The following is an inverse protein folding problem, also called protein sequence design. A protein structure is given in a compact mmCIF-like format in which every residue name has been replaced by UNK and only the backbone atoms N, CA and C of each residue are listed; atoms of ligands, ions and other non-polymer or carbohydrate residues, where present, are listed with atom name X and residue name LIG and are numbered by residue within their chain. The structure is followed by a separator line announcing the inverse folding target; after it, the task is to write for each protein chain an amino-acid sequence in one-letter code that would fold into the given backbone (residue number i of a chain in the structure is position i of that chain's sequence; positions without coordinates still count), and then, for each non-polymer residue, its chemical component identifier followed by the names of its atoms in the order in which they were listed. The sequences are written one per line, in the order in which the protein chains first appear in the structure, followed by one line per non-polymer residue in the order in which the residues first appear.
data_IF_649147478697
#
_entry.id   IF_649147478697
#
_cell.length_a   1.000
_cell.length_b   1.000
_cell.length_c   1.000
_cell.angle_alpha   90.00
_cell.angle_beta   90.00
_cell.angle_gamma   90.00
#
_symmetry.space_group_name_H-M   'P 1'
#
loop_
_entity.id
_entity.type
_entity.pdbx_description
1 polymer ?
#
# COMPACT_ATOMS: atom_id res chain seq x y z
N UNK A 1 48.95 -8.63 -27.30
CA UNK A 1 49.40 -8.68 -26.16
C UNK A 1 48.59 -6.56 -26.50
N UNK A 2 47.10 -7.28 -25.59
CA UNK A 2 46.06 -6.27 -25.97
C UNK A 2 45.79 -5.89 -24.79
N UNK A 3 45.36 -4.68 -25.00
CA UNK A 3 44.75 -3.85 -22.81
C UNK A 3 43.78 -4.24 -22.93
N UNK A 4 43.52 -3.86 -21.50
CA UNK A 4 41.65 -4.56 -20.79
C UNK A 4 40.72 -3.03 -21.29
N UNK A 5 39.58 -3.27 -21.30
CA UNK A 5 38.95 -2.80 -21.59
C UNK A 5 37.89 -2.74 -20.14
N UNK A 6 37.87 -1.25 -19.68
CA UNK A 6 36.93 -0.43 -18.71
C UNK A 6 35.58 -0.48 -19.46
N UNK A 7 34.82 -1.68 -18.19
CA UNK A 7 33.50 -1.61 -18.35
C UNK A 7 32.88 -0.15 -16.89
N UNK A 8 32.86 0.49 -18.01
CA UNK A 8 32.19 2.15 -17.67
C UNK A 8 30.65 1.92 -17.76
N UNK A 9 29.47 2.16 -17.24
CA UNK A 9 28.24 2.43 -17.55
C UNK A 9 27.47 1.42 -17.13
N UNK A 10 26.63 1.74 -16.02
CA UNK A 10 25.02 2.05 -15.91
C UNK A 10 25.22 3.09 -14.72
N UNK A 11 24.92 4.39 -14.85
CA UNK A 11 24.59 5.29 -13.94
C UNK A 11 23.42 6.38 -15.07
N UNK A 12 22.90 5.98 -15.78
CA UNK A 12 22.11 7.15 -17.04
C UNK A 12 20.84 6.31 -17.72
N UNK A 13 20.20 5.80 -17.03
CA UNK A 13 18.62 5.26 -17.24
C UNK A 13 17.67 5.11 -16.29
N UNK A 14 17.18 5.67 -15.48
CA UNK A 14 15.80 6.09 -15.92
C UNK A 14 15.18 7.02 -14.96
N UNK A 15 15.54 8.08 -15.49
CA UNK A 15 15.22 9.46 -14.45
C UNK A 15 14.27 10.41 -15.33
N UNK A 16 13.36 9.98 -16.47
CA UNK A 16 12.41 10.59 -17.07
C UNK A 16 10.95 9.59 -17.37
N UNK A 17 10.09 10.25 -16.17
CA UNK A 17 8.92 10.25 -16.57
C UNK A 17 8.17 10.58 -15.41
N UNK A 18 8.38 12.18 -15.29
CA UNK A 18 7.39 12.55 -14.21
C UNK A 18 7.66 13.93 -14.22
N UNK A 19 6.96 14.95 -14.92
CA UNK A 19 7.50 16.24 -15.62
C UNK A 19 6.82 16.66 -16.38
N UNK A 20 5.94 17.57 -16.33
CA UNK A 20 5.51 18.30 -17.11
C UNK A 20 4.20 18.43 -18.44
N UNK A 21 3.29 18.59 -18.30
CA UNK A 21 2.63 19.64 -19.36
C UNK A 21 1.37 19.62 -19.91
N UNK A 22 0.09 20.12 -19.29
CA UNK A 22 -0.89 20.42 -19.85
C UNK A 22 -1.39 21.56 -18.98
N UNK A 23 -1.41 23.18 -18.90
CA UNK A 23 -1.96 24.16 -18.38
C UNK A 23 -1.08 25.35 -19.96
N UNK A 24 -2.05 25.34 -20.81
CA UNK A 24 -2.46 26.74 -21.36
C UNK A 24 -3.12 26.59 -22.67
N UNK A 25 -4.73 27.21 -23.27
CA UNK A 25 -5.06 28.35 -22.99
C UNK A 25 -5.85 28.84 -24.13
N UNK A 26 -6.63 29.59 -23.53
CA UNK A 26 -7.48 30.79 -24.80
C UNK A 26 -8.76 30.24 -25.53
N UNK A 27 -9.90 31.07 -24.87
CA UNK A 27 -10.75 31.65 -26.11
C UNK A 27 -11.41 32.61 -25.89
N UNK A 28 -10.79 33.98 -26.10
CA UNK A 28 -11.73 35.37 -25.88
C UNK A 28 -12.70 35.51 -26.19
N UNK A 29 -13.42 36.61 -25.85
CA UNK A 29 -14.57 37.67 -26.72
C UNK A 29 -16.03 37.19 -26.20
N UNK A 30 -16.31 38.05 -25.33
CA UNK A 30 -16.58 39.37 -25.02
C UNK A 30 -18.26 39.79 -24.87
N UNK A 31 -18.81 40.31 -23.88
CA UNK A 31 -19.42 41.09 -24.52
C UNK A 31 -19.88 42.81 -22.77
N UNK A 32 -19.50 43.81 -23.62
CA UNK A 32 -19.99 45.29 -22.79
C UNK A 32 -20.34 44.79 -21.55
N UNK A 33 -20.01 46.52 -20.80
CA UNK A 33 -20.50 47.34 -19.54
C UNK A 33 -21.97 47.67 -20.75
N UNK A 34 -22.88 47.83 -19.99
CA UNK A 34 -23.97 49.22 -19.66
C UNK A 34 -24.90 48.57 -18.21
N UNK A 35 -25.17 49.47 -17.04
CA UNK A 35 -25.79 51.06 -16.95
C UNK A 35 -25.51 50.72 -15.77
N UNK A 36 -24.70 52.30 -15.42
CA UNK A 36 -25.34 53.03 -13.36
C UNK A 36 -26.60 53.03 -13.85
N UNK A 37 -26.75 53.06 -12.79
CA UNK A 37 -28.40 54.01 -12.54
C UNK A 37 -28.31 53.99 -10.89
N UNK A 38 -27.96 55.37 -10.13
CA UNK A 38 -27.88 55.46 -9.37
C UNK A 38 -29.82 56.02 -8.24
N UNK A 39 -29.85 55.56 -7.46
CA UNK A 39 -31.26 56.23 -6.46
C UNK A 39 -30.57 56.04 -5.10
N UNK A 40 -30.21 56.91 -4.47
CA UNK A 40 -30.12 57.06 -2.92
C UNK A 40 -31.67 57.71 -2.15
N UNK A 41 -31.92 57.92 -1.53
CA UNK A 41 -32.18 57.37 -0.14
C UNK A 41 -33.33 57.51 0.49
N UNK A 42 -34.25 56.48 1.36
CA UNK A 42 -35.30 57.53 2.15
C UNK A 42 -35.53 56.20 3.24
N UNK A 43 -34.85 56.33 4.53
CA UNK A 43 -35.57 55.98 5.98
C UNK A 43 -35.69 54.56 6.59
N UNK A 44 -35.28 54.55 7.67
CA UNK A 44 -35.04 55.05 9.05
C UNK A 44 -34.49 54.12 9.95
N UNK A 45 -33.62 54.49 10.74
CA UNK A 45 -33.13 54.04 11.99
C UNK A 45 -34.26 53.01 13.02
N UNK A 46 -34.25 52.15 12.91
CA UNK A 46 -34.24 51.45 14.44
C UNK A 46 -34.09 49.89 14.07
N UNK A 47 -33.72 49.33 15.29
CA UNK A 47 -33.60 47.54 15.12
C UNK A 47 -31.81 47.57 15.54
N UNK A 48 -31.32 47.35 16.42
CA UNK A 48 -29.92 47.34 17.09
C UNK A 48 -29.76 45.78 17.32
N UNK A 49 -29.75 44.71 16.91
CA UNK A 49 -29.42 43.41 17.15
C UNK A 49 -28.76 42.50 16.72
N UNK A 50 -27.86 42.76 17.48
CA UNK A 50 -26.64 41.97 17.78
C UNK A 50 -26.93 40.37 17.12
N UNK A 51 -26.52 40.12 15.84
CA UNK A 51 -25.66 38.45 15.50
C UNK A 51 -24.38 38.45 15.44
N UNK A 52 -23.55 38.25 16.44
CA UNK A 52 -22.15 38.20 16.45
C UNK A 52 -22.20 36.54 16.99
N UNK A 53 -22.66 35.45 16.41
CA UNK A 53 -21.21 34.69 16.70
C UNK A 53 -20.92 33.87 15.39
N UNK A 54 -19.87 34.91 15.08
CA UNK A 54 -18.68 34.27 13.77
C UNK A 54 -17.92 33.69 14.89
N UNK A 55 -18.03 31.85 14.47
CA UNK A 55 -16.95 30.99 14.43
C UNK A 55 -16.31 31.72 14.01
N UNK A 56 -14.78 32.04 15.09
CA UNK A 56 -13.53 32.70 13.86
C UNK A 56 -13.16 31.31 13.35
N UNK A 57 -12.58 31.17 12.26
CA UNK A 57 -11.74 30.22 11.48
C UNK A 57 -10.46 29.72 12.30
N UNK A 58 -10.08 30.47 13.23
CA UNK A 58 -9.30 29.78 14.26
C UNK A 58 -9.94 28.65 14.86
N UNK A 59 -11.40 28.71 15.58
CA UNK A 59 -11.80 27.77 16.27
C UNK A 59 -12.38 26.00 15.30
N UNK A 60 -12.24 26.28 13.95
CA UNK A 60 -12.27 24.82 12.93
C UNK A 60 -10.66 24.15 13.12
N UNK A 61 -9.67 25.08 13.93
CA UNK A 61 -8.56 24.73 13.96
C UNK A 61 -7.92 23.41 14.59
N UNK A 62 -8.84 23.11 15.81
CA UNK A 62 -8.55 22.49 17.26
C UNK A 62 -8.68 21.08 17.32
N UNK A 63 -10.30 20.64 16.17
CA UNK A 63 -10.87 19.35 16.61
C UNK A 63 -10.11 18.31 15.85
N UNK A 64 -9.61 17.99 14.72
CA UNK A 64 -8.85 17.31 14.16
C UNK A 64 -7.58 17.41 14.19
N UNK A 65 -6.44 16.49 14.96
CA UNK A 65 -5.45 16.19 15.41
C UNK A 65 -4.68 15.19 14.61
N UNK A 66 -5.76 14.81 13.72
CA UNK A 66 -5.17 13.54 12.42
C UNK A 66 -6.28 14.43 11.47
N UNK A 67 -5.26 14.65 9.85
CA UNK A 67 -6.20 14.94 8.91
C UNK A 67 -5.65 13.83 7.74
N UNK A 68 -7.08 13.04 7.23
CA UNK A 68 -6.32 12.43 6.12
C UNK A 68 -6.77 12.63 4.57
N UNK A 69 -5.73 12.43 3.64
CA UNK A 69 -5.53 12.86 2.46
C UNK A 69 -6.14 11.88 1.63
N UNK A 70 -6.88 10.59 1.74
CA UNK A 70 -7.71 9.98 1.18
C UNK A 70 -9.21 10.53 0.67
N UNK A 71 -9.51 8.98 -0.27
CA UNK A 71 -10.53 9.35 -0.73
C UNK A 71 -12.41 8.14 0.25
N UNK A 72 -13.16 8.40 1.11
CA UNK A 72 -13.10 7.79 1.63
C UNK A 72 -14.97 7.34 1.51
N UNK A 73 -15.09 8.11 -0.02
CA UNK A 73 -16.28 8.09 -0.65
C UNK A 73 -16.37 6.84 -1.63
N UNK A 74 -15.25 5.83 -1.52
CA UNK A 74 -15.44 4.75 -2.27
C UNK A 74 -14.72 3.92 -1.09
N UNK A 75 -15.37 2.44 -1.53
CA UNK A 75 -14.83 0.93 -1.14
C UNK A 75 -13.56 1.29 -1.14
N UNK A 76 -12.74 0.95 0.48
CA UNK A 76 -11.37 0.90 0.34
C UNK A 76 -10.62 -0.26 -0.40
N UNK A 77 -10.10 -0.41 -1.19
CA UNK A 77 -9.15 -1.42 -2.08
C UNK A 77 -7.99 -2.19 -1.13
N UNK A 78 -7.49 -3.31 -1.32
CA UNK A 78 -6.76 -3.75 -0.56
C UNK A 78 -5.43 -3.96 -2.10
N UNK A 79 -4.13 -3.60 -1.90
CA UNK A 79 -4.33 -2.60 -0.73
C UNK A 79 -4.64 -1.19 -0.85
N UNK A 80 -4.43 -0.37 0.42
CA UNK A 80 -4.91 1.27 0.08
C UNK A 80 -3.76 1.81 0.47
N UNK A 81 -3.46 3.58 -0.29
CA UNK A 81 -3.28 4.13 0.45
C UNK A 81 -3.55 5.06 1.57
N UNK A 82 -2.49 5.12 2.73
CA UNK A 82 -3.35 5.52 4.05
C UNK A 82 -2.05 6.78 4.11
N UNK A 83 -2.69 8.41 3.85
CA UNK A 83 -1.87 9.18 3.60
C UNK A 83 -2.76 10.27 4.74
N UNK A 84 -2.13 11.56 4.68
CA UNK A 84 -2.32 12.40 6.21
C UNK A 84 -1.81 13.20 6.89
N UNK A 85 -1.89 13.75 7.74
CA UNK A 85 -0.91 15.05 8.11
C UNK A 85 -0.86 14.99 10.29
N UNK A 86 -0.16 14.79 10.47
CA UNK A 86 -0.55 14.71 12.11
C UNK A 86 -0.36 16.05 12.39
N UNK A 87 -1.28 16.81 13.30
CA UNK A 87 -1.11 17.89 13.87
C UNK A 87 -1.05 18.27 15.45
N UNK A 88 0.08 18.47 16.34
CA UNK A 88 0.00 18.59 17.33
C UNK A 88 0.34 17.32 18.20
N UNK A 89 0.49 15.83 17.83
CA UNK A 89 0.79 14.79 18.04
C UNK A 89 2.41 14.56 17.34
N UNK A 90 2.93 13.70 18.04
CA UNK A 90 4.51 13.16 17.84
C UNK A 90 3.93 11.72 17.08
N UNK A 91 3.04 11.27 17.40
CA UNK A 91 2.37 9.78 16.99
C UNK A 91 0.64 9.39 17.11
N UNK A 92 0.09 8.48 16.48
CA UNK A 92 -0.55 8.21 16.39
C UNK A 92 -0.64 6.56 16.18
N UNK A 93 -1.60 5.81 17.14
CA UNK A 93 -1.47 4.30 16.45
C UNK A 93 -3.30 4.34 15.43
N UNK A 94 -3.08 3.90 14.54
CA UNK A 94 -4.56 3.89 13.76
C UNK A 94 -4.55 2.18 13.85
N UNK A 95 -6.28 1.64 13.76
CA UNK A 95 -6.76 0.39 13.58
C UNK A 95 -7.61 0.54 12.34
N UNK A 96 -7.65 0.21 11.38
CA UNK A 96 -8.84 -0.67 10.00
C UNK A 96 -9.69 -1.89 11.36
N UNK A 97 -10.62 -1.49 11.12
CA UNK A 97 -11.89 -2.63 11.46
C UNK A 97 -13.10 -3.08 10.82
N UNK A 98 -13.59 -3.69 10.21
CA UNK A 98 -15.22 -4.16 9.95
C UNK A 98 -15.92 -3.39 11.32
N UNK A 99 -17.61 -3.64 10.57
CA UNK A 99 -18.82 -3.45 11.96
C UNK A 99 -18.89 -4.25 12.39
N UNK A 100 -18.29 -5.53 12.27
CA UNK A 100 -17.93 -6.60 13.07
C UNK A 100 -17.29 -6.63 14.45
N UNK A 101 -16.03 -5.37 14.46
CA UNK A 101 -14.87 -5.69 15.02
C UNK A 101 -13.83 -6.51 14.68
N UNK A 102 -13.74 -6.97 13.26
CA UNK A 102 -12.29 -7.60 12.82
C UNK A 102 -11.48 -6.46 12.75
N UNK A 103 -10.20 -7.01 13.21
CA UNK A 103 -8.83 -5.71 12.29
C UNK A 103 -8.39 -6.42 11.69
N UNK A 104 -8.85 -5.67 10.38
CA UNK A 104 -7.96 -5.62 9.28
C UNK A 104 -6.60 -5.33 8.75
N UNK A 105 -6.71 -3.98 9.92
CA UNK A 105 -4.99 -3.46 9.58
C UNK A 105 -4.94 -2.65 10.99
N UNK A 106 -3.40 -2.56 11.41
CA UNK A 106 -3.10 -1.41 12.21
C UNK A 106 -2.00 -1.11 12.42
N UNK A 107 -1.54 0.19 12.68
CA UNK A 107 -0.13 0.36 12.74
C UNK A 107 0.21 1.95 13.39
N UNK A 108 1.16 2.47 12.89
CA UNK A 108 1.21 3.75 13.90
C UNK A 108 2.09 4.72 13.10
N UNK A 109 1.91 5.74 13.12
CA UNK A 109 2.11 6.76 12.62
C UNK A 109 3.23 7.79 13.62
N UNK A 110 3.93 8.52 12.79
CA UNK A 110 5.35 9.20 13.29
C UNK A 110 5.06 10.50 12.83
N UNK A 111 5.52 11.45 13.77
CA UNK A 111 5.62 13.11 13.43
C UNK A 111 7.17 13.13 13.04
N UNK A 112 7.59 12.69 11.68
CA UNK A 112 8.88 12.89 11.39
C UNK A 112 9.10 14.09 10.31
N UNK A 113 8.14 14.09 9.63
CA UNK A 113 7.87 15.36 8.89
C UNK A 113 6.35 15.85 8.73
N UNK A 114 5.84 15.36 9.60
CA UNK A 114 3.96 16.14 9.66
C UNK A 114 3.59 15.13 8.36
N UNK A 115 3.98 15.09 7.13
CA UNK A 115 2.74 14.25 6.05
C UNK A 115 3.43 12.78 6.54
N UNK A 116 2.53 11.67 6.70
CA UNK A 116 3.00 10.36 6.03
C UNK A 116 2.13 9.60 4.96
N UNK A 117 2.56 8.37 4.65
CA UNK A 117 2.14 8.00 2.99
C UNK A 117 2.39 6.45 3.28
N UNK A 118 1.42 5.67 3.32
CA UNK A 118 2.02 4.20 4.10
C UNK A 118 0.91 3.42 2.99
N UNK A 119 1.21 2.36 1.97
CA UNK A 119 0.94 1.30 1.40
C UNK A 119 0.60 0.21 2.60
N UNK A 120 -0.96 0.62 3.06
CA UNK A 120 -1.60 -0.67 4.12
C UNK A 120 -2.66 -1.72 3.04
N UNK A 121 -2.20 -3.29 3.68
CA UNK A 121 -2.40 -4.17 3.54
C UNK A 121 -3.74 -4.73 4.38
N UNK A 122 -4.51 -5.35 3.87
CA UNK A 122 -5.66 -6.19 4.45
C UNK A 122 -4.58 -7.50 5.51
N UNK A 123 -4.37 -7.52 6.16
CA UNK A 123 -4.04 -9.12 7.42
C UNK A 123 -5.16 -9.76 7.54
N UNK A 124 -6.33 -9.17 7.51
CA UNK A 124 -7.96 -10.34 7.42
C UNK A 124 -8.94 -10.33 6.66
N UNK A 125 -9.43 -10.83 5.76
CA UNK A 125 -10.82 -11.05 5.21
C UNK A 125 -11.87 -10.02 6.05
N UNK A 126 -12.50 -8.76 5.98
CA UNK A 126 -13.60 -8.47 6.18
C UNK A 126 -15.06 -9.74 5.80
N UNK A 127 -15.58 -9.57 7.27
CA UNK A 127 -17.42 -10.15 6.55
C UNK A 127 -18.42 -9.21 6.80
N UNK A 128 -17.88 -7.80 7.10
CA UNK A 128 -18.85 -6.58 6.94
C UNK A 128 -18.91 -5.72 5.26
N UNK A 129 -19.16 -5.28 4.58
CA UNK A 129 -18.79 -4.27 3.76
C UNK A 129 -18.56 -2.93 4.34
N UNK A 130 -18.25 -2.29 5.64
CA UNK A 130 -18.04 -1.03 6.12
C UNK A 130 -17.46 -1.48 7.01
N UNK A 131 -16.66 -0.60 7.62
CA UNK A 131 -15.91 -0.76 9.06
C UNK A 131 -15.73 0.75 9.40
N UNK A 132 -14.81 0.92 10.28
CA UNK A 132 -13.87 2.12 10.62
C UNK A 132 -12.60 2.17 10.86
N UNK A 133 -12.71 3.45 10.18
CA UNK A 133 -10.38 4.03 10.29
C UNK A 133 -10.40 4.82 11.65
N UNK A 134 -9.84 4.22 12.60
CA UNK A 134 -9.86 4.42 14.03
C UNK A 134 -8.36 5.22 14.49
N UNK A 135 -8.38 6.63 14.58
CA UNK A 135 -6.93 7.02 15.00
C UNK A 135 -7.15 7.27 17.02
N UNK A 136 -5.86 6.64 17.29
CA UNK A 136 -5.64 6.48 18.87
C UNK A 136 -4.39 7.66 19.31
N UNK A 137 -4.48 8.53 20.20
CA UNK A 137 -3.46 8.84 20.74
C UNK A 137 -2.64 8.31 21.72
N UNK A 138 -1.11 7.41 21.23
CA UNK A 138 -0.02 6.98 21.53
C UNK A 138 0.39 6.82 23.02
N UNK A 139 -1.20 6.36 24.25
CA UNK A 139 -0.72 6.18 25.30
C UNK A 139 -2.58 5.65 25.75
N UNK A 140 -2.80 4.85 25.89
CA UNK A 140 -3.36 3.72 26.29
C UNK A 140 -5.31 4.41 26.80
N UNK A 141 -5.49 5.21 26.12
CA UNK A 141 -7.09 5.77 25.53
C UNK A 141 -7.41 4.57 24.83
N UNK A 142 -8.63 4.43 25.18
CA UNK A 142 -9.49 3.16 24.78
C UNK A 142 -10.67 4.36 23.55
N UNK A 143 -10.44 5.55 23.63
CA UNK A 143 -11.33 6.11 22.97
C UNK A 143 -10.45 7.16 21.79
N UNK A 144 -10.70 6.62 20.67
CA UNK A 144 -10.24 7.28 19.12
C UNK A 144 -10.20 9.01 19.31
N UNK A 145 -9.65 9.29 18.98
CA UNK A 145 -9.02 10.76 18.22
C UNK A 145 -10.14 11.09 17.08
N UNK A 146 -10.27 10.08 16.81
CA UNK A 146 -11.09 10.22 15.37
C UNK A 146 -11.52 9.12 14.76
N UNK A 147 -12.78 9.26 14.14
CA UNK A 147 -13.52 7.65 13.51
C UNK A 147 -13.87 8.00 12.39
N UNK A 148 -13.05 7.09 11.34
CA UNK A 148 -14.19 7.52 10.08
C UNK A 148 -14.47 6.37 9.71
N UNK A 149 -16.10 6.12 9.20
CA UNK A 149 -16.94 5.66 8.33
C UNK A 149 -16.57 5.24 6.94
N UNK A 150 -16.26 3.77 6.62
CA UNK A 150 -15.29 3.48 5.68
C UNK A 150 -16.26 2.16 5.27
N UNK A 151 -16.61 2.21 3.56
CA UNK A 151 -16.60 1.04 3.14
C UNK A 151 -15.35 0.60 2.91
N UNK A 152 -15.62 -1.06 2.76
CA UNK A 152 -14.77 -2.11 2.06
C UNK A 152 -14.89 -2.97 1.31
N UNK A 153 -13.89 -3.09 0.50
CA UNK A 153 -13.27 -4.60 -0.75
C UNK A 153 -13.61 -5.26 0.32
N UNK A 154 -15.12 -6.21 -0.41
CA UNK A 154 -15.27 -7.87 0.57
C UNK A 154 -15.31 -8.93 -1.43
N UNK A 155 -14.55 -7.57 -2.07
CA UNK A 155 -14.91 -9.24 -3.34
C UNK A 155 -13.31 -10.34 -2.89
N UNK A 156 -13.28 -11.33 -3.22
CA UNK A 156 -12.10 -12.45 -2.87
C UNK A 156 -12.04 -13.36 -4.32
N UNK A 157 -10.85 -12.86 -3.97
CA UNK A 157 -9.52 -14.16 -5.20
C UNK A 157 -8.92 -15.09 -4.38
N UNK A 158 -8.94 -16.75 -5.04
CA UNK A 158 -8.08 -17.31 -4.17
C UNK A 158 -6.64 -17.50 -5.05
N UNK A 159 -5.62 -17.34 -4.26
CA UNK A 159 -4.45 -17.58 -4.64
C UNK A 159 -3.63 -18.77 -4.23
N UNK A 160 -2.24 -19.13 -5.54
CA UNK A 160 -1.63 -19.97 -4.83
C UNK A 160 -0.39 -19.50 -4.38
N UNK A 161 -0.19 -19.86 -3.11
CA UNK A 161 1.56 -19.42 -2.41
C UNK A 161 2.07 -20.80 -2.19
N UNK A 162 3.63 -20.73 -2.53
CA UNK A 162 4.44 -22.24 -3.16
C UNK A 162 5.06 -22.35 -1.33
N UNK A 163 5.13 -23.56 -0.64
CA UNK A 163 5.37 -23.47 0.82
C UNK A 163 6.07 -24.87 0.43
N UNK A 164 7.29 -24.92 1.55
CA UNK A 164 7.58 -26.31 1.89
C UNK A 164 7.03 -27.53 2.67
N UNK A 165 6.79 -28.92 2.81
CA UNK A 165 6.18 -29.58 3.46
C UNK A 165 7.15 -30.54 3.74
N UNK A 166 6.79 -30.64 5.41
CA UNK A 166 7.67 -31.34 6.35
C UNK A 166 7.83 -33.11 5.54
N UNK A 167 8.52 -33.01 4.67
CA UNK A 167 8.75 -34.76 4.57
C UNK A 167 10.32 -34.83 4.49
N UNK A 168 10.68 -36.34 4.52
CA UNK A 168 12.07 -36.62 4.50
C UNK A 168 13.11 -36.74 3.46
N UNK A 169 12.48 -36.66 2.35
CA UNK A 169 12.84 -37.10 1.12
C UNK A 169 12.33 -35.78 -0.08
N UNK A 170 12.18 -34.77 0.12
CA UNK A 170 11.85 -33.69 -0.55
C UNK A 170 12.71 -33.43 -1.43
N UNK A 171 13.47 -32.85 -2.61
CA UNK A 171 14.64 -32.34 -3.02
C UNK A 171 14.16 -30.80 -2.71
N UNK A 172 15.30 -30.14 -2.31
CA UNK A 172 15.83 -28.39 -1.99
C UNK A 172 14.69 -27.83 -2.83
N UNK A 173 14.65 -28.04 -3.70
CA UNK A 173 14.03 -27.07 -4.61
C UNK A 173 12.00 -27.25 -4.90
N UNK A 174 12.20 -28.59 -4.00
CA UNK A 174 10.62 -28.81 -4.58
C UNK A 174 9.65 -27.97 -2.98
N UNK A 175 9.10 -27.24 -4.11
CA UNK A 175 7.49 -26.62 -3.13
C UNK A 175 6.16 -26.73 -3.43
N UNK A 176 4.87 -26.98 -2.75
CA UNK A 176 3.77 -27.22 -3.20
C UNK A 176 2.84 -26.19 -2.65
N UNK A 177 1.98 -26.01 -3.55
CA UNK A 177 1.14 -24.94 -3.57
C UNK A 177 -0.22 -25.40 -2.58
N UNK A 178 -0.36 -24.28 -1.97
CA UNK A 178 -1.55 -23.76 -0.81
C UNK A 178 -2.33 -22.58 -1.55
N UNK A 179 -3.48 -23.32 -1.18
CA UNK A 179 -4.43 -22.14 -1.78
C UNK A 179 -4.96 -21.03 -0.55
N UNK A 180 -4.63 -19.77 -0.96
CA UNK A 180 -5.43 -18.66 0.43
C UNK A 180 -6.44 -17.71 -0.36
N UNK A 181 -7.32 -17.62 0.24
CA UNK A 181 -8.08 -16.13 -0.12
C UNK A 181 -8.18 -15.09 0.25
N UNK A 182 -7.36 -13.98 -0.51
CA UNK A 182 -7.28 -12.70 -0.35
C UNK A 182 -8.53 -11.53 -0.62
N UNK A 183 -8.46 -10.40 -0.04
CA UNK A 183 -9.19 -9.49 -0.45
C UNK A 183 -8.87 -8.74 -1.78
N UNK A 184 -10.04 -9.14 -2.59
CA UNK A 184 -9.66 -8.88 -4.31
C UNK A 184 -8.94 -7.15 -4.57
N UNK A 185 -7.68 -7.28 -5.31
CA UNK A 185 -6.63 -6.17 -5.42
C UNK A 185 -7.64 -5.12 -6.86
N UNK A 186 -8.47 -4.77 -6.71
CA UNK A 186 -9.21 -3.95 -7.59
C UNK A 186 -9.16 -3.92 -8.90
N UNK A 187 -8.65 -4.97 -9.32
CA UNK A 187 -8.85 -5.51 -11.08
C UNK A 187 -7.42 -5.04 -11.69
N UNK A 188 -6.07 -3.97 -10.31
CA UNK A 188 -5.03 -3.92 -11.20
C UNK A 188 -4.19 -5.25 -10.98
N UNK A 189 -3.53 -6.00 -11.90
CA UNK A 189 -2.69 -6.79 -12.20
C UNK A 189 -1.35 -6.69 -11.36
N UNK A 190 -0.74 -5.37 -11.28
CA UNK A 190 0.40 -5.19 -10.62
C UNK A 190 0.26 -5.38 -9.07
N UNK A 191 -1.33 -4.93 -8.70
CA UNK A 191 -1.65 -5.11 -7.30
C UNK A 191 -1.65 -6.87 -6.56
N UNK A 192 -2.22 -7.55 -7.57
CA UNK A 192 -2.37 -8.72 -7.08
C UNK A 192 -0.66 -9.51 -7.12
N UNK A 193 0.44 -9.00 -8.11
CA UNK A 193 1.30 -9.62 -7.62
C UNK A 193 1.97 -9.33 -6.53
N UNK A 194 1.74 -7.61 -6.09
CA UNK A 194 2.00 -7.64 -4.50
C UNK A 194 1.43 -8.16 -3.81
N UNK A 195 -0.12 -8.14 -3.46
CA UNK A 195 -0.55 -8.83 -2.63
C UNK A 195 0.07 -10.26 -2.19
N UNK A 196 -0.11 -11.38 -3.82
CA UNK A 196 1.05 -12.48 -3.41
C UNK A 196 1.82 -12.90 -2.48
N UNK A 197 2.78 -11.97 -3.23
CA UNK A 197 4.19 -11.39 -2.63
C UNK A 197 4.28 -11.07 -0.59
N UNK A 198 3.61 -10.19 -0.79
CA UNK A 198 3.51 -9.90 1.19
C UNK A 198 2.51 -10.92 1.67
N UNK A 199 1.98 -11.63 0.87
CA UNK A 199 1.25 -12.75 1.49
C UNK A 199 2.35 -14.30 1.83
N UNK A 200 3.18 -14.05 0.88
CA UNK A 200 4.27 -15.39 0.96
C UNK A 200 5.01 -15.06 2.01
N UNK A 201 5.64 -13.98 2.22
CA UNK A 201 6.66 -13.12 2.47
C UNK A 201 6.35 -13.59 4.68
N UNK A 202 5.06 -13.29 4.52
CA UNK A 202 4.22 -13.84 6.13
C UNK A 202 4.48 -15.31 6.27
N UNK A 203 4.83 -16.05 5.36
CA UNK A 203 5.41 -17.73 5.43
C UNK A 203 3.56 -18.22 6.06
N UNK A 204 3.31 -19.65 6.42
CA UNK A 204 2.17 -20.61 6.77
C UNK A 204 1.64 -19.62 7.93
N UNK A 205 -0.12 -19.98 7.90
CA UNK A 205 -0.68 -19.49 9.07
C UNK A 205 0.01 -20.96 10.74
N UNK A 206 -0.46 -20.35 11.03
CA UNK A 206 -0.45 -21.32 12.22
C UNK A 206 -1.28 -22.74 12.03
N UNK A 207 -2.10 -22.88 11.30
CA UNK A 207 -3.14 -23.87 11.25
C UNK A 207 -2.17 -24.78 9.84
N UNK A 208 -1.64 -23.98 9.20
CA UNK A 208 -0.61 -24.76 7.90
C UNK A 208 0.47 -24.99 8.48
N UNK A 209 0.90 -24.57 9.48
CA UNK A 209 2.26 -25.04 10.43
C UNK A 209 2.25 -26.39 11.05
N UNK A 210 0.93 -26.32 11.66
CA UNK A 210 0.58 -27.68 12.13
C UNK A 210 -0.03 -28.66 11.19
N UNK A 211 -0.19 -27.84 10.22
CA UNK A 211 -0.42 -29.23 9.03
C UNK A 211 1.36 -29.73 8.02
N UNK A 212 2.21 -29.44 8.64
CA UNK A 212 3.24 -29.27 8.35
C UNK A 212 4.10 -28.64 6.94
N UNK A 213 3.24 -27.66 6.92
CA UNK A 213 3.91 -26.24 5.92
C UNK A 213 5.07 -25.52 6.22
N UNK A 214 5.86 -25.32 5.89
CA UNK A 214 7.00 -24.37 5.73
C UNK A 214 7.73 -23.45 4.98
N UNK A 215 7.94 -22.21 5.59
CA UNK A 215 8.52 -21.09 4.87
C UNK A 215 9.71 -21.78 4.77
N UNK A 216 10.57 -21.28 3.41
CA UNK A 216 12.42 -21.45 3.47
C UNK A 216 12.96 -19.89 3.52
N UNK A 217 11.82 -18.87 3.24
CA UNK A 217 12.28 -17.19 3.55
C UNK A 217 12.17 -17.06 4.45
N UNK A 218 13.11 -16.47 5.08
CA UNK A 218 13.39 -15.87 6.48
C UNK A 218 12.56 -15.02 7.71
N UNK A 219 12.34 -14.62 8.64
CA UNK A 219 11.51 -14.50 9.03
C UNK A 219 12.14 -12.44 9.09
N UNK A 220 11.28 -11.93 8.59
CA UNK A 220 10.93 -10.35 8.60
C UNK A 220 11.90 -9.73 7.01
N UNK A 221 11.68 -11.12 6.08
CA UNK A 221 11.83 -10.21 4.86
C UNK A 221 11.09 -9.68 4.11
N UNK A 222 11.30 -8.28 3.53
CA UNK A 222 10.06 -7.03 3.00
C UNK A 222 10.30 -7.13 1.57
N UNK A 223 9.27 -7.35 0.95
CA UNK A 223 9.01 -7.18 -0.50
C UNK A 223 9.17 -5.41 -0.36
N UNK A 224 10.07 -4.87 -1.34
CA UNK A 224 10.40 -3.59 -1.39
C UNK A 224 9.75 -3.08 -2.57
N UNK A 225 9.97 -4.37 -3.88
CA UNK A 225 9.47 -3.59 -5.12
C UNK A 225 8.86 -4.88 -5.97
N UNK A 226 7.33 -5.17 -6.57
CA UNK A 226 7.30 -5.96 -7.19
C UNK A 226 6.71 -5.19 -9.20
N UNK A 227 7.35 -5.88 -10.24
CA UNK A 227 7.05 -5.47 -11.39
C UNK A 227 7.55 -6.14 -12.29
N UNK A 228 7.57 -6.07 -13.89
CA UNK A 228 7.71 -7.08 -14.55
C UNK A 228 9.08 -6.55 -15.32
N UNK A 229 9.97 -7.81 -15.76
CA UNK A 229 11.06 -7.15 -16.51
C UNK A 229 10.79 -7.01 -18.13
N UNK A 230 12.16 -6.54 -18.57
CA UNK A 230 11.86 -5.93 -20.32
C UNK A 230 11.46 -7.21 -20.95
N UNK A 231 11.25 -8.74 -20.39
CA UNK A 231 11.07 -9.70 -21.51
C UNK A 231 9.40 -9.79 -21.26
N UNK A 232 8.80 -9.48 -20.30
CA UNK A 232 7.59 -9.35 -19.41
C UNK A 232 7.77 -10.07 -18.15
N UNK A 233 8.65 -10.93 -17.52
CA UNK A 233 8.54 -11.92 -16.55
C UNK A 233 8.46 -11.17 -15.15
N UNK A 234 7.58 -11.19 -14.41
CA UNK A 234 7.66 -10.92 -12.73
C UNK A 234 8.42 -11.29 -12.12
N UNK A 235 8.89 -9.99 -11.60
CA UNK A 235 10.17 -9.93 -10.79
C UNK A 235 9.50 -9.71 -9.66
N UNK A 236 10.19 -10.03 -8.13
CA UNK A 236 10.46 -9.17 -6.76
C UNK A 236 11.44 -9.07 -6.40
N UNK A 237 11.33 -7.70 -5.52
CA UNK A 237 12.87 -7.01 -5.46
C UNK A 237 12.66 -7.05 -4.13
N UNK A 238 13.36 -8.08 -3.22
CA UNK A 238 13.56 -8.00 -1.50
C UNK A 238 14.41 -7.27 -0.78
N UNK A 239 13.91 -7.21 0.20
CA UNK A 239 15.36 -6.78 1.59
C UNK A 239 16.90 -7.39 1.47
N UNK A 240 17.63 -6.85 1.64
CA UNK A 240 18.80 -7.87 2.00
C UNK A 240 18.86 -8.66 2.76
N UNK A 241 18.04 -9.00 3.67
CA UNK A 241 17.98 -10.07 4.38
C UNK A 241 17.06 -11.38 4.14
N UNK A 242 16.64 -11.46 2.77
CA UNK A 242 16.82 -12.95 1.99
C UNK A 242 17.47 -13.43 1.86
N UNK A 243 18.78 -13.32 1.78
CA UNK A 243 20.03 -14.65 2.11
C UNK A 243 20.96 -14.20 2.86
N UNK A 244 20.63 -13.38 4.09
CA UNK A 244 21.54 -13.69 5.72
C UNK A 244 21.77 -14.48 6.13
N UNK A 245 22.48 -14.70 6.77
CA UNK A 245 22.96 -15.89 7.67
C UNK A 245 24.15 -16.85 6.76
N UNK A 246 24.80 -17.63 6.82
CA UNK A 246 25.27 -18.74 6.37
C UNK A 246 23.77 -19.57 6.09
N UNK A 247 22.96 -19.67 4.81
CA UNK A 247 22.59 -20.54 4.10
C UNK A 247 22.81 -21.04 3.67
N UNK A 248 22.95 -22.50 3.68
CA UNK A 248 23.32 -24.17 2.51
C UNK A 248 22.34 -23.29 1.25
N UNK A 249 23.40 -24.12 -0.13
CA UNK A 249 22.73 -24.22 -1.72
C UNK A 249 21.21 -24.63 -1.46
N UNK A 250 20.93 -25.40 -0.52
CA UNK A 250 19.52 -26.43 -0.09
C UNK A 250 18.46 -24.87 0.00
N UNK A 251 18.93 -24.32 1.17
CA UNK A 251 17.98 -23.38 1.44
C UNK A 251 18.06 -22.45 0.80
N UNK A 252 18.96 -22.07 0.24
CA UNK A 252 18.98 -20.90 -0.45
C UNK A 252 17.59 -21.19 -2.23
N UNK A 253 18.02 -22.74 -2.59
CA UNK A 253 17.33 -23.11 -3.75
C UNK A 253 15.73 -23.25 -3.35
N UNK A 254 15.31 -23.65 -1.86
CA UNK A 254 14.12 -23.51 -1.16
C UNK A 254 13.54 -21.88 -1.76
N UNK A 255 14.14 -21.05 -1.06
CA UNK A 255 13.75 -20.02 -1.04
C UNK A 255 13.55 -19.52 -2.37
N UNK A 256 14.52 -19.57 -3.36
CA UNK A 256 13.80 -19.41 -5.27
C UNK A 256 13.11 -19.89 -5.45
N UNK A 257 13.02 -21.01 -5.09
CA UNK A 257 11.77 -22.19 -5.76
C UNK A 257 10.31 -21.39 -5.37
N UNK A 258 10.22 -21.13 -3.88
CA UNK A 258 8.88 -20.29 -3.31
C UNK A 258 8.76 -19.16 -4.10
N UNK A 259 10.52 -18.41 -4.03
CA UNK A 259 9.36 -17.29 -4.83
C UNK A 259 9.10 -16.99 -6.31
N UNK A 260 10.00 -17.89 -6.92
CA UNK A 260 9.20 -18.24 -8.35
C UNK A 260 8.25 -18.76 -9.04
N UNK A 261 8.00 -19.47 -8.33
CA UNK A 261 6.66 -20.88 -8.47
C UNK A 261 5.24 -20.14 -7.93
N UNK A 262 5.37 -19.20 -6.80
CA UNK A 262 4.80 -18.21 -6.61
C UNK A 262 4.11 -17.36 -7.85
N UNK A 263 5.08 -16.69 -8.20
CA UNK A 263 5.60 -15.88 -9.15
C UNK A 263 4.99 -16.29 -10.40
N UNK A 264 4.84 -17.62 -10.69
CA UNK A 264 5.13 -18.14 -11.83
C UNK A 264 3.51 -18.67 -12.00
N UNK A 265 2.45 -18.23 -11.02
CA UNK A 265 1.07 -18.95 -10.97
C UNK A 265 0.62 -17.78 -12.27
N UNK A 266 0.74 -16.56 -12.29
CA UNK A 266 -0.05 -15.47 -13.08
C UNK A 266 0.30 -15.70 -14.97
N UNK A 267 -0.40 -15.56 -15.31
CA UNK A 267 -0.19 -16.18 -17.32
C UNK A 267 0.00 -14.65 -17.50
N UNK A 268 1.16 -14.30 -17.93
CA UNK A 268 1.81 -13.20 -18.19
C UNK A 268 1.36 -13.47 -19.91
N UNK A 269 0.44 -13.00 -20.88
CA UNK A 269 0.55 -13.26 -22.41
C UNK A 269 0.18 -14.45 -22.36
N UNK A 270 -0.67 -14.99 -21.33
CA UNK A 270 -0.96 -16.21 -21.51
C UNK A 270 -0.05 -17.24 -21.33
N UNK A 271 1.15 -16.98 -21.19
CA UNK A 271 2.28 -18.28 -20.70
C UNK A 271 2.37 -17.97 -18.95
N UNK A 272 2.87 -19.19 -18.17
CA UNK A 272 3.45 -19.37 -17.34
C UNK A 272 5.09 -18.86 -17.66
N UNK A 273 5.39 -17.84 -16.71
CA UNK A 273 7.40 -17.97 -16.99
C UNK A 273 7.36 -18.08 -15.63
N UNK A 274 8.63 -17.98 -15.82
CA UNK A 274 9.63 -18.53 -13.94
C UNK A 274 9.70 -16.84 -13.22
N UNK A 275 9.52 -16.45 -12.44
CA UNK A 275 9.64 -14.96 -11.80
C UNK A 275 10.98 -14.79 -11.72
N UNK A 276 11.76 -13.91 -11.69
CA UNK A 276 13.07 -13.19 -11.24
C UNK A 276 13.22 -12.91 -9.82
N UNK A 277 13.91 -13.14 -8.75
CA UNK A 277 14.40 -12.65 -7.55
C UNK A 277 14.95 -11.91 -8.14
N UNK A 278 14.85 -10.47 -7.53
CA UNK A 278 16.12 -9.35 -6.84
C UNK A 278 16.60 -9.12 -5.16
N UNK A 279 17.32 -8.84 -5.23
CA UNK A 279 17.86 -8.30 -3.33
C UNK A 279 18.01 -7.16 -3.43
N UNK A 280 17.89 -6.19 -3.57
CA UNK A 280 18.44 -4.64 -3.09
C UNK A 280 18.56 -4.42 -4.76
N UNK A 281 17.35 -4.86 -5.52
CA UNK A 281 17.52 -4.27 -6.89
C UNK A 281 18.71 -4.87 -7.93
N UNK A 282 19.58 -5.96 -7.15
CA UNK A 282 20.41 -6.95 -8.04
C UNK A 282 19.42 -8.25 -8.21
N UNK A 283 19.40 -8.84 -9.28
CA UNK A 283 19.50 -10.00 -9.58
C UNK A 283 20.18 -11.27 -9.11
N UNK A 284 19.62 -12.12 -8.43
CA UNK A 284 19.62 -13.28 -7.71
C UNK A 284 19.68 -14.82 -8.88
N UNK A 285 20.53 -14.91 -9.08
CA UNK A 285 20.33 -16.44 -9.88
C UNK A 285 21.73 -16.80 -8.73
N UNK A 286 21.81 -18.75 -9.12
CA UNK A 286 22.79 -19.35 -8.89
C UNK A 286 23.29 -20.43 -10.13
#
# INVERSE_FOLDING_TARGET
MTQPVKIIGLTALILLLAGSLWIANNSWHGLKRKDQTSVQPVGSADGLQSMTTGTSPADFALEHRVLISMDLSRPLPNPFVLSGILLQLEAADWVLEDSDGIRLAEGRVTQDDGIWNEVIWYEQIPRTQSGFLKFYATAHKTEPLVSYEVELETQIQTVELFFKRRAADMDCSEVLAVKRDLVSTSGHKLNYYEAVLHELVKGPTSEEAEQGWLSAIPEGVRVRRVGVDEKGRLVGDFSENLFDDPMDDCRKSAVLAQIEQTLATVPVNGRRMPGKVYVEGQEVGF
#
